data_IF_634031045311
#
_entry.id   IF_634031045311
#
_cell.length_a   1.000
_cell.length_b   1.000
_cell.length_c   1.000
_cell.angle_alpha   90.00
_cell.angle_beta   90.00
_cell.angle_gamma   90.00
#
_symmetry.space_group_name_H-M   'P 1'
#
loop_
_entity.id
_entity.type
_entity.pdbx_description
1 polymer ?
#
# COMPACT_ATOMS: atom_id res chain seq x y z
N UNK A 1 0.34 -34.39 20.96
CA UNK A 1 1.26 -33.75 20.15
C UNK A 1 1.47 -32.45 19.87
N UNK A 2 2.94 -31.92 20.65
CA UNK A 2 3.73 -30.91 20.27
C UNK A 2 4.42 -30.99 18.97
N UNK A 3 3.60 -29.87 18.57
CA UNK A 3 4.70 -29.67 16.88
C UNK A 3 6.20 -29.14 17.31
N UNK A 4 7.14 -29.57 16.76
CA UNK A 4 8.56 -29.33 16.23
C UNK A 4 8.17 -27.96 16.31
N UNK A 5 8.99 -26.63 16.78
CA UNK A 5 9.21 -25.65 15.52
C UNK A 5 9.81 -25.56 14.70
N UNK A 6 9.40 -25.62 13.67
CA UNK A 6 10.34 -25.14 12.21
C UNK A 6 10.79 -23.69 12.11
N UNK A 7 12.17 -24.01 11.52
CA UNK A 7 13.29 -22.73 11.69
C UNK A 7 13.37 -22.78 10.66
N UNK A 8 12.80 -21.63 9.61
CA UNK A 8 13.17 -21.15 8.41
C UNK A 8 13.63 -19.84 8.33
N UNK A 9 14.16 -19.39 7.21
CA UNK A 9 14.69 -18.00 6.70
C UNK A 9 13.11 -17.65 6.63
N UNK A 10 13.21 -15.90 7.45
CA UNK A 10 12.33 -14.97 7.30
C UNK A 10 11.53 -14.84 5.64
N UNK A 11 11.98 -14.73 4.95
CA UNK A 11 11.76 -15.00 3.42
C UNK A 11 10.75 -16.28 3.06
N UNK A 12 11.09 -17.13 3.53
CA UNK A 12 10.43 -18.49 3.19
C UNK A 12 8.99 -18.25 3.87
N UNK A 13 9.15 -17.69 5.51
CA UNK A 13 8.07 -17.85 6.30
C UNK A 13 6.94 -17.03 6.02
N UNK A 14 7.05 -15.91 5.54
CA UNK A 14 6.86 -14.84 4.61
C UNK A 14 5.81 -15.33 3.62
N UNK A 15 6.69 -15.81 2.72
CA UNK A 15 5.57 -16.13 1.54
C UNK A 15 5.06 -17.65 1.91
N UNK A 16 5.07 -18.01 2.85
CA UNK A 16 4.52 -18.79 3.14
C UNK A 16 2.41 -18.41 3.91
N UNK A 17 2.70 -16.97 4.08
CA UNK A 17 1.38 -16.74 4.47
C UNK A 17 0.28 -16.64 4.04
N UNK A 18 -1.39 -16.81 3.56
CA UNK A 18 -2.07 -17.23 2.83
C UNK A 18 -2.66 -15.68 2.52
N UNK A 19 -2.54 -15.56 1.17
CA UNK A 19 -3.27 -14.11 0.46
C UNK A 19 -4.98 -14.35 0.78
N UNK A 20 -5.12 -13.09 1.60
CA UNK A 20 -6.68 -13.24 1.93
C UNK A 20 -7.36 -11.64 1.00
N UNK A 21 -8.48 -11.76 0.57
CA UNK A 21 -8.81 -10.58 0.45
C UNK A 21 -8.69 -9.35 1.67
N UNK A 22 -8.61 -7.88 0.83
CA UNK A 22 -8.49 -6.62 2.10
C UNK A 22 -10.26 -6.73 2.92
N UNK A 23 -9.86 -7.12 4.10
CA UNK A 23 -11.26 -6.57 4.94
C UNK A 23 -10.96 -5.04 5.36
N UNK A 24 -11.70 -4.22 4.84
CA UNK A 24 -12.41 -2.96 5.03
C UNK A 24 -12.85 -2.84 6.51
N UNK A 25 -13.84 -3.18 6.96
CA UNK A 25 -14.27 -3.45 7.98
C UNK A 25 -13.99 -2.76 9.62
N UNK A 26 -14.89 -1.27 9.41
CA UNK A 26 -14.25 -0.33 11.03
C UNK A 26 -13.27 0.65 10.31
N UNK A 27 -12.64 0.68 8.59
CA UNK A 27 -11.79 1.29 8.52
C UNK A 27 -12.35 2.66 8.14
N UNK A 28 -12.58 3.51 8.16
CA UNK A 28 -12.40 4.94 7.71
C UNK A 28 -11.76 5.66 7.73
N UNK A 29 -11.18 6.78 6.28
CA UNK A 29 -10.93 7.77 6.34
C UNK A 29 -10.51 8.63 7.25
N UNK A 30 -11.56 9.12 7.31
CA UNK A 30 -11.55 10.42 8.68
C UNK A 30 -11.13 10.12 10.16
N UNK A 31 -10.89 8.60 9.81
CA UNK A 31 -9.80 8.67 11.39
C UNK A 31 -8.59 9.04 11.14
N UNK A 32 -7.78 9.20 10.30
CA UNK A 32 -6.66 9.27 10.07
C UNK A 32 -6.08 11.06 9.45
N UNK A 33 -6.04 12.14 10.33
CA UNK A 33 -6.09 13.18 10.85
C UNK A 33 -5.19 13.68 9.50
N UNK A 34 -4.38 13.24 9.36
CA UNK A 34 -2.87 13.55 8.25
C UNK A 34 -3.34 13.32 6.51
N UNK A 35 -4.66 12.51 6.54
CA UNK A 35 -4.81 11.88 4.90
C UNK A 35 -5.92 12.87 4.87
N UNK A 36 -5.40 14.04 4.49
CA UNK A 36 -6.23 15.37 4.31
C UNK A 36 -6.09 15.28 2.19
N UNK A 37 -5.98 16.86 2.19
CA UNK A 37 -6.26 16.87 -0.13
C UNK A 37 -4.75 17.53 0.04
N UNK A 38 -3.89 16.91 0.84
CA UNK A 38 -2.22 16.58 -0.09
C UNK A 38 -1.54 17.99 0.34
N UNK A 39 -0.66 18.28 -0.72
CA UNK A 39 0.06 19.82 -0.22
C UNK A 39 -0.20 20.64 -1.06
N UNK A 40 -0.67 20.43 -2.07
CA UNK A 40 -1.22 21.25 -2.88
C UNK A 40 -3.02 20.55 -3.02
N UNK A 41 -3.38 21.92 -2.01
CA UNK A 41 -5.19 21.63 -2.44
C UNK A 41 -5.91 22.37 -3.64
N UNK A 42 -5.05 22.36 -4.53
CA UNK A 42 -5.83 23.15 -5.83
C UNK A 42 -5.45 21.59 -7.20
N UNK A 43 -4.78 20.31 -6.94
CA UNK A 43 -4.90 19.66 -7.71
C UNK A 43 -5.36 18.83 -7.94
N UNK A 44 -6.59 18.42 -6.52
CA UNK A 44 -7.41 17.64 -6.47
C UNK A 44 -7.15 16.17 -5.95
N UNK A 45 -5.19 16.27 -5.38
CA UNK A 45 -4.86 14.64 -5.25
C UNK A 45 -4.82 15.18 -3.91
N UNK A 46 -5.46 14.16 -3.08
CA UNK A 46 -5.54 13.94 -1.64
C UNK A 46 -3.88 13.20 -0.85
N UNK A 47 -3.19 13.44 0.22
CA UNK A 47 -2.25 13.02 0.76
C UNK A 47 -1.97 11.72 0.10
N UNK A 48 -2.62 10.50 -0.17
CA UNK A 48 -2.69 9.02 -0.32
C UNK A 48 -1.93 9.05 -1.67
N UNK A 49 -2.47 9.58 -2.89
CA UNK A 49 -2.89 10.21 -4.29
C UNK A 49 -0.98 10.85 -4.07
N UNK A 50 -0.71 11.45 -3.58
CA UNK A 50 0.39 12.31 -3.86
C UNK A 50 1.70 11.50 -3.27
N UNK A 51 1.49 10.90 -1.78
CA UNK A 51 2.57 9.48 -1.65
C UNK A 51 2.36 8.89 -2.86
N UNK A 52 1.52 8.20 -3.81
CA UNK A 52 1.61 7.32 -4.45
C UNK A 52 2.63 8.12 -5.50
N UNK A 53 2.40 8.75 -6.02
CA UNK A 53 2.68 9.69 -7.08
C UNK A 53 4.51 9.70 -7.30
N UNK A 54 4.96 9.90 -5.78
CA UNK A 54 5.87 10.77 -5.60
C UNK A 54 7.03 9.10 -5.29
N UNK A 55 6.59 8.43 -4.52
CA UNK A 55 7.65 6.84 -4.41
C UNK A 55 7.18 6.45 -5.51
N UNK A 56 6.56 6.21 -6.97
CA UNK A 56 6.24 5.53 -7.91
C UNK A 56 7.60 5.25 -8.64
N UNK A 57 8.37 4.06 -8.51
CA UNK A 57 8.92 3.61 -9.61
C UNK A 57 8.41 3.72 -10.72
N UNK A 58 7.54 3.22 -11.35
CA UNK A 58 7.16 3.14 -12.69
C UNK A 58 5.93 4.01 -12.34
N UNK A 59 5.41 5.60 -13.09
CA UNK A 59 4.55 6.24 -13.25
C UNK A 59 3.24 5.97 -13.60
N UNK A 60 2.27 5.74 -12.75
CA UNK A 60 1.09 5.67 -12.71
C UNK A 60 0.21 6.16 -13.69
N UNK A 61 -0.92 5.91 -14.42
CA UNK A 61 -1.51 6.96 -15.19
C UNK A 61 -2.74 7.68 -14.10
N UNK A 62 -2.16 9.16 -14.56
CA UNK A 62 -3.41 10.26 -13.68
C UNK A 62 -4.40 10.48 -14.09
N UNK A 63 -6.05 9.79 -14.04
CA UNK A 63 -7.15 10.31 -14.30
C UNK A 63 -7.66 11.78 -13.72
N UNK A 64 -8.83 12.32 -14.40
CA UNK A 64 -9.63 13.88 -13.40
C UNK A 64 -9.94 13.41 -11.90
N UNK A 65 -9.68 14.44 -11.21
CA UNK A 65 -9.61 14.25 -9.74
C UNK A 65 -8.40 12.92 -8.92
N UNK A 66 -7.09 13.56 -9.54
CA UNK A 66 -6.03 12.61 -9.46
C UNK A 66 -6.35 11.25 -9.01
N UNK A 67 -7.04 10.57 -9.90
CA UNK A 67 -7.29 9.46 -9.88
C UNK A 67 -6.30 7.93 -10.44
N UNK A 68 -5.64 7.40 -9.54
CA UNK A 68 -4.21 6.80 -10.42
C UNK A 68 -4.64 5.48 -10.67
N UNK A 69 -3.91 4.84 -11.44
CA UNK A 69 -4.35 3.51 -12.51
C UNK A 69 -3.11 3.39 -12.61
N UNK A 70 -2.57 1.73 -12.74
CA UNK A 70 -1.33 1.32 -13.02
C UNK A 70 -0.41 1.84 -12.00
N UNK A 71 0.87 1.69 -12.56
CA UNK A 71 2.17 2.57 -11.61
C UNK A 71 2.69 0.93 -10.93
N UNK A 72 4.21 1.47 -10.05
CA UNK A 72 5.21 0.16 -9.82
C UNK A 72 5.33 0.88 -8.61
N UNK A 73 5.69 0.68 -7.39
CA UNK A 73 6.50 0.52 -6.30
C UNK A 73 7.13 -0.31 -5.70
N UNK A 74 7.88 0.10 -4.88
CA UNK A 74 9.01 -0.84 -4.12
C UNK A 74 8.28 -1.45 -2.67
N UNK A 75 8.32 -2.94 -2.64
CA UNK A 75 7.74 -3.09 -1.45
C UNK A 75 8.70 -3.36 -0.50
N UNK A 76 9.02 -3.25 0.70
CA UNK A 76 10.12 -3.75 1.32
C UNK A 76 10.15 -5.24 1.64
N UNK A 77 8.82 -5.69 1.67
CA UNK A 77 8.51 -7.24 1.68
C UNK A 77 8.22 -7.89 0.83
N UNK A 78 8.17 -7.39 -0.29
CA UNK A 78 8.11 -8.06 -1.74
C UNK A 78 10.01 -8.78 -2.21
N UNK A 79 10.15 -10.00 -2.55
CA UNK A 79 11.18 -9.91 -3.33
C UNK A 79 11.10 -9.94 -4.44
N UNK A 80 12.61 -9.20 -4.76
CA UNK A 80 13.11 -8.28 -6.33
C UNK A 80 11.88 -8.95 -7.22
#
# INVERSE_FOLDING_TARGET
MVSIPEVLPLEDAVGKLPVAEEDRTGCTRDSFKHWNTGLDPADGCNTRNEVLLAEAVQEPAVAAGCKLTGGKWLSYYGAA
#
